data_IF_506600670912
#
_entry.id   IF_506600670912
#
_cell.length_a   1.000
_cell.length_b   1.000
_cell.length_c   1.000
_cell.angle_alpha   90.00
_cell.angle_beta   90.00
_cell.angle_gamma   90.00
#
_symmetry.space_group_name_H-M   'P 1'
#
loop_
_entity.id
_entity.type
_entity.pdbx_description
1 polymer ?
#
# COMPACT_ATOMS: atom_id res chain seq x y z
N UNK A 1 -16.80 -32.58 35.50
CA UNK A 1 -15.76 -31.40 35.73
C UNK A 1 -15.74 -31.17 34.57
N UNK A 2 -15.65 -29.92 34.31
CA UNK A 2 -15.81 -29.23 33.08
C UNK A 2 -14.31 -28.26 33.14
N UNK A 3 -13.30 -28.76 32.40
CA UNK A 3 -12.37 -28.04 32.03
C UNK A 3 -12.48 -26.90 30.68
N UNK A 4 -12.32 -26.00 31.30
CA UNK A 4 -12.47 -24.51 30.87
C UNK A 4 -11.03 -24.75 30.01
N UNK A 5 -10.80 -24.85 28.42
CA UNK A 5 -9.79 -24.10 27.86
C UNK A 5 -9.80 -22.31 27.85
N UNK A 6 -8.75 -22.07 29.10
CA UNK A 6 -8.77 -20.72 29.13
C UNK A 6 -7.74 -20.62 27.34
N UNK A 7 -8.13 -19.41 26.36
CA UNK A 7 -7.24 -19.33 25.41
C UNK A 7 -6.60 -18.06 25.95
N UNK A 8 -5.30 -18.77 25.96
CA UNK A 8 -4.22 -18.08 26.03
C UNK A 8 -3.77 -17.00 24.97
N UNK A 9 -3.94 -15.95 25.24
CA UNK A 9 -3.51 -14.71 23.93
C UNK A 9 -2.45 -14.79 24.30
N UNK A 10 -1.44 -14.32 23.60
CA UNK A 10 0.10 -14.48 24.14
C UNK A 10 0.19 -13.06 24.08
N UNK A 11 0.67 -12.26 25.30
CA UNK A 11 0.74 -10.64 25.77
C UNK A 11 1.42 -10.00 24.85
N UNK A 12 2.61 -10.57 24.10
CA UNK A 12 3.17 -9.93 23.25
C UNK A 12 2.48 -8.59 21.95
N UNK A 13 1.21 -9.23 21.91
CA UNK A 13 0.12 -8.75 20.68
C UNK A 13 -0.26 -7.19 21.73
N UNK A 14 -0.63 -7.72 22.94
CA UNK A 14 -1.23 -6.06 23.63
C UNK A 14 -0.08 -5.41 23.96
N UNK A 15 0.98 -5.33 24.11
CA UNK A 15 1.97 -4.70 25.03
C UNK A 15 2.40 -3.43 23.54
N UNK A 16 2.56 -3.92 22.04
CA UNK A 16 2.71 -2.86 21.39
C UNK A 16 2.26 -1.63 21.25
N UNK A 17 0.71 -2.23 22.22
CA UNK A 17 -0.35 -0.63 21.84
C UNK A 17 0.00 0.47 22.93
N UNK A 18 0.68 0.29 23.91
CA UNK A 18 0.72 1.22 25.41
C UNK A 18 2.20 1.60 25.30
N UNK A 19 3.23 1.30 24.60
CA UNK A 19 4.60 1.91 25.24
C UNK A 19 4.91 3.05 24.56
N UNK A 20 4.54 4.41 24.11
CA UNK A 20 5.14 5.30 23.68
C UNK A 20 4.54 6.46 24.75
N UNK A 21 5.48 6.76 25.51
CA UNK A 21 5.54 7.87 26.21
C UNK A 21 4.97 7.94 28.03
N UNK A 22 5.81 7.37 28.69
CA UNK A 22 6.49 7.59 29.82
C UNK A 22 7.76 7.46 30.53
N UNK A 23 8.25 8.94 30.06
CA UNK A 23 9.72 9.27 30.42
C UNK A 23 9.51 9.84 31.78
N UNK A 24 9.22 8.80 32.91
CA UNK A 24 9.16 9.18 34.35
C UNK A 24 10.56 9.98 34.43
N UNK A 25 10.74 11.33 34.46
CA UNK A 25 11.14 12.33 35.19
C UNK A 25 11.13 12.35 37.13
N UNK A 26 12.14 11.17 37.92
CA UNK A 26 12.08 11.50 38.96
C UNK A 26 12.51 12.48 39.45
N UNK A 27 11.66 13.67 40.43
CA UNK A 27 12.51 14.61 40.86
C UNK A 27 11.28 14.63 42.08
N UNK A 28 12.27 14.55 43.54
CA UNK A 28 11.70 14.75 44.40
C UNK A 28 11.15 16.25 45.46
N UNK A 29 10.62 16.37 46.10
CA UNK A 29 10.44 17.46 47.09
C UNK A 29 9.74 18.60 46.77
N UNK A 30 8.14 18.15 47.89
CA UNK A 30 7.94 19.83 47.28
C UNK A 30 6.03 19.56 48.14
N UNK A 31 5.34 19.33 48.95
CA UNK A 31 3.71 19.90 49.23
C UNK A 31 3.48 20.74 48.54
N UNK A 32 2.67 21.07 47.25
CA UNK A 32 1.63 21.84 47.32
C UNK A 32 0.64 21.24 46.30
N UNK A 33 -0.60 20.66 47.04
CA UNK A 33 -1.79 20.71 46.32
C UNK A 33 -2.16 21.20 45.30
N UNK A 34 -1.99 21.80 44.51
CA UNK A 34 -2.66 22.73 43.01
C UNK A 34 -3.76 21.42 42.40
N UNK A 35 -4.95 21.54 42.41
CA UNK A 35 -5.34 21.03 41.57
C UNK A 35 -4.98 21.05 40.29
N UNK A 36 -4.91 19.97 39.22
CA UNK A 36 -4.01 19.62 38.05
C UNK A 36 -5.68 19.40 37.53
N UNK A 37 -6.37 20.72 36.51
CA UNK A 37 -7.50 20.28 35.36
C UNK A 37 -6.83 19.24 34.77
N UNK A 38 -7.56 18.39 34.57
CA UNK A 38 -7.32 17.51 33.44
C UNK A 38 -7.49 18.08 32.40
N UNK A 39 -5.79 18.13 31.77
CA UNK A 39 -5.80 18.57 30.11
C UNK A 39 -6.15 17.21 29.52
N UNK A 40 -7.17 17.98 28.74
CA UNK A 40 -7.91 16.53 27.36
C UNK A 40 -6.39 15.84 26.94
N UNK A 41 -6.06 14.44 27.14
CA UNK A 41 -5.38 14.09 26.66
C UNK A 41 -5.41 13.70 25.18
N UNK A 42 -4.78 14.68 24.39
CA UNK A 42 -5.15 14.61 22.88
C UNK A 42 -4.22 13.19 22.48
N UNK A 43 -5.37 12.69 22.19
CA UNK A 43 -4.69 10.92 21.83
C UNK A 43 -3.90 11.79 20.51
N UNK A 44 -2.45 11.76 20.84
CA UNK A 44 -0.83 11.85 19.66
C UNK A 44 -1.52 10.70 18.66
N UNK A 45 -1.99 10.82 17.35
CA UNK A 45 -1.95 9.84 16.72
C UNK A 45 -0.32 9.17 16.05
N UNK A 46 -0.54 7.63 16.20
CA UNK A 46 1.03 6.88 16.33
C UNK A 46 1.17 7.31 14.72
N UNK A 47 2.84 7.98 14.92
CA UNK A 47 3.71 8.06 14.17
C UNK A 47 3.57 7.17 13.09
N UNK A 48 3.97 7.51 11.89
CA UNK A 48 4.37 6.49 10.21
C UNK A 48 5.74 5.96 11.26
N UNK A 49 5.42 3.97 10.60
CA UNK A 49 6.74 3.47 11.08
C UNK A 49 6.65 2.70 9.81
N UNK A 50 8.38 2.38 9.79
CA UNK A 50 8.92 1.17 9.21
C UNK A 50 8.27 -0.51 9.30
N UNK A 51 7.51 -0.70 8.71
CA UNK A 51 7.11 -2.17 8.66
C UNK A 51 7.13 -2.72 7.30
N UNK A 52 7.54 -4.10 7.18
CA UNK A 52 7.52 -5.12 6.17
C UNK A 52 6.56 -5.76 6.51
N UNK A 53 5.90 -6.32 5.09
CA UNK A 53 5.22 -7.78 4.77
C UNK A 53 4.03 -7.46 6.02
N UNK A 54 4.01 -6.03 6.82
CA UNK A 54 2.28 -6.12 7.02
C UNK A 54 0.67 -6.40 6.72
N UNK A 55 0.17 -6.91 7.27
CA UNK A 55 -1.33 -6.77 6.76
C UNK A 55 -2.12 -5.36 6.80
N UNK A 56 -2.12 -4.74 5.91
CA UNK A 56 -3.49 -3.54 5.97
C UNK A 56 -4.67 -3.68 6.81
N UNK A 57 -5.65 -3.24 7.17
CA UNK A 57 -6.80 -3.07 7.55
C UNK A 57 -7.69 -3.56 5.68
N UNK A 58 -7.50 -3.38 4.98
CA UNK A 58 -7.96 -3.59 3.36
C UNK A 58 -7.50 -5.03 3.24
N UNK A 59 -6.69 -5.46 3.87
CA UNK A 59 -6.51 -7.49 3.46
C UNK A 59 -5.30 -7.01 2.43
N UNK A 60 -4.71 -6.14 2.08
CA UNK A 60 -3.36 -5.76 1.26
C UNK A 60 -2.37 -6.61 2.21
N UNK A 61 -1.34 -7.32 1.45
CA UNK A 61 -0.05 -7.04 1.73
C UNK A 61 0.95 -5.83 2.09
N UNK A 62 1.33 -5.45 2.86
CA UNK A 62 2.02 -3.80 2.19
C UNK A 62 3.37 -3.87 3.05
N UNK A 63 4.55 -2.67 2.68
CA UNK A 63 5.64 -2.68 3.78
C UNK A 63 5.12 -1.16 3.57
N UNK A 64 5.52 -0.78 4.82
CA UNK A 64 5.30 0.93 5.28
C UNK A 64 6.64 1.36 5.72
N UNK A 65 6.86 3.02 5.02
CA UNK A 65 8.41 3.88 5.75
C UNK A 65 7.65 4.40 6.08
N UNK A 66 8.63 5.45 7.24
CA UNK A 66 8.62 6.32 8.29
C UNK A 66 8.21 7.39 7.55
N UNK A 67 8.51 7.53 6.11
CA UNK A 67 7.95 9.25 5.41
C UNK A 67 6.01 8.74 5.44
N UNK A 68 5.43 8.12 6.06
CA UNK A 68 3.98 7.48 5.43
C UNK A 68 3.80 7.17 4.08
N UNK A 69 4.43 6.72 3.72
CA UNK A 69 4.45 5.74 2.44
C UNK A 69 4.09 4.29 2.51
N UNK A 70 3.83 3.72 1.61
CA UNK A 70 3.51 2.46 1.31
C UNK A 70 3.75 1.47 0.08
N UNK A 71 4.28 0.66 -0.24
CA UNK A 71 4.70 -0.05 -1.02
C UNK A 71 3.85 -1.79 -0.91
N UNK A 72 2.85 -1.34 -2.12
CA UNK A 72 1.59 -3.07 -1.74
C UNK A 72 2.85 -4.03 -2.32
N UNK A 73 2.60 -5.20 -1.69
CA UNK A 73 3.10 -6.45 -1.57
C UNK A 73 2.68 -7.43 -2.53
N UNK A 74 1.22 -7.34 -1.96
CA UNK A 74 0.57 -8.65 -2.17
C UNK A 74 -1.05 -8.07 -2.07
N UNK A 75 -1.85 -8.01 -3.23
CA UNK A 75 -3.38 -7.56 -3.27
C UNK A 75 -4.21 -8.93 -2.36
N UNK A 76 -5.27 -8.81 -1.62
CA UNK A 76 -5.91 -9.57 -1.31
C UNK A 76 -6.29 -10.69 -2.25
N UNK A 77 -6.74 -12.00 -2.44
CA UNK A 77 -7.35 -12.91 -3.01
C UNK A 77 -8.91 -12.10 -3.59
N UNK A 78 -9.25 -12.15 -4.68
CA UNK A 78 -10.13 -11.22 -4.98
C UNK A 78 -10.81 -11.97 -6.61
N UNK A 79 -11.84 -12.31 -6.33
CA UNK A 79 -12.55 -12.67 -7.73
C UNK A 79 -13.21 -11.72 -8.59
N UNK A 80 -13.26 -10.60 -8.25
CA UNK A 80 -13.73 -9.28 -8.58
C UNK A 80 -13.02 -9.24 -9.83
N UNK A 81 -13.84 -8.43 -11.24
CA UNK A 81 -13.08 -8.75 -12.37
C UNK A 81 -12.73 -7.34 -12.68
N UNK A 82 -13.12 -6.13 -11.69
CA UNK A 82 -12.47 -5.12 -11.50
C UNK A 82 -11.95 -4.68 -10.13
N UNK A 83 -10.19 -4.44 -9.95
CA UNK A 83 -9.15 -3.93 -8.90
C UNK A 83 -8.73 -3.06 -9.00
N UNK A 84 -9.20 -2.19 -7.93
CA UNK A 84 -8.71 -0.50 -7.62
C UNK A 84 -7.44 -0.69 -6.42
N UNK A 85 -6.59 -0.42 -7.06
CA UNK A 85 -5.36 -0.23 -5.54
C UNK A 85 -5.93 0.91 -4.76
N UNK A 86 -6.14 0.87 -3.63
CA UNK A 86 -6.34 2.24 -3.09
C UNK A 86 -4.68 2.89 -3.06
N UNK A 87 -5.32 4.26 -2.96
CA UNK A 87 -4.41 5.84 -2.63
C UNK A 87 -3.82 5.50 -1.23
N UNK A 88 -4.29 5.29 -0.22
CA UNK A 88 -4.17 4.91 1.15
C UNK A 88 -4.32 3.93 1.74
N UNK A 89 -3.49 2.93 2.30
CA UNK A 89 -3.56 1.97 3.43
C UNK A 89 -3.45 2.34 4.69
N UNK A 90 -4.43 1.94 5.95
CA UNK A 90 -3.83 1.83 7.03
C UNK A 90 -3.26 0.61 7.83
N UNK A 91 -2.50 0.78 8.65
CA UNK A 91 -1.77 -0.14 9.52
C UNK A 91 -1.48 -0.03 10.92
N UNK A 92 -1.96 -0.77 11.65
CA UNK A 92 -1.81 -0.09 13.46
C UNK A 92 -2.73 1.39 13.74
N UNK A 93 -3.99 1.91 12.45
CA UNK A 93 -4.32 3.06 12.80
C UNK A 93 -3.90 3.81 12.04
N UNK A 94 -2.78 3.91 11.52
CA UNK A 94 -1.82 4.78 10.77
C UNK A 94 -1.99 4.81 9.05
N UNK A 95 -2.21 6.15 8.71
CA UNK A 95 -2.46 5.95 7.00
C UNK A 95 -1.05 6.36 6.48
N UNK A 96 -1.19 5.29 5.61
CA UNK A 96 0.13 5.73 4.60
C UNK A 96 0.08 5.36 3.25
N UNK A 97 0.05 6.57 2.57
CA UNK A 97 0.38 7.29 1.20
C UNK A 97 1.18 6.15 0.15
N UNK A 98 -0.08 5.42 -0.50
CA UNK A 98 0.48 4.34 -1.57
C UNK A 98 1.11 4.56 -2.99
N UNK A 99 2.65 4.51 -2.99
CA UNK A 99 3.17 5.26 -4.19
C UNK A 99 4.30 4.16 -4.71
N UNK A 100 3.76 2.72 -4.36
CA UNK A 100 4.84 1.79 -5.15
C UNK A 100 3.68 0.32 -5.00
N UNK A 101 3.75 -0.39 -6.43
CA UNK A 101 3.68 -1.28 -6.54
C UNK A 101 4.47 -2.27 -6.67
N UNK A 102 4.62 -3.34 -5.48
CA UNK A 102 5.85 -4.04 -5.15
C UNK A 102 5.91 -5.17 -6.49
N UNK A 103 6.82 -6.13 -6.44
CA UNK A 103 7.22 -7.59 -7.03
C UNK A 103 6.09 -7.87 -6.70
N UNK A 104 5.51 -8.92 -8.00
CA UNK A 104 3.98 -9.96 -7.46
C UNK A 104 3.13 -9.36 -7.41
N UNK A 105 3.02 -8.03 -7.01
CA UNK A 105 1.64 -7.68 -5.93
C UNK A 105 0.12 -7.90 -6.71
N UNK A 106 -0.17 -8.36 -7.94
CA UNK A 106 -0.93 -8.84 -8.77
C UNK A 106 -1.12 -9.81 -8.74
N UNK A 107 -0.18 -10.85 -8.53
CA UNK A 107 -0.24 -12.49 -8.48
C UNK A 107 -1.57 -13.29 -7.72
N UNK A 108 -2.50 -12.27 -6.90
CA UNK A 108 -3.37 -13.15 -6.72
C UNK A 108 -4.58 -12.58 -7.16
N UNK A 109 -4.87 -11.89 -8.35
CA UNK A 109 -5.88 -10.99 -9.32
C UNK A 109 -5.98 -11.57 -10.21
N UNK A 110 -6.27 -13.48 -9.96
CA UNK A 110 -6.13 -13.90 -11.28
C UNK A 110 -7.28 -14.06 -11.99
N UNK A 111 -8.44 -13.21 -11.49
CA UNK A 111 -9.70 -12.80 -12.39
C UNK A 111 -10.39 -11.72 -12.74
N UNK A 112 -9.27 -11.24 -12.15
CA UNK A 112 -9.24 -9.23 -12.41
C UNK A 112 -8.93 -9.02 -14.28
N UNK A 113 -10.17 -8.71 -14.64
CA UNK A 113 -9.60 -8.04 -15.83
C UNK A 113 -8.99 -6.42 -16.11
N UNK A 114 -9.90 -5.58 -14.95
CA UNK A 114 -9.27 -4.16 -15.25
C UNK A 114 -8.48 -4.46 -13.63
N UNK A 115 -7.62 -3.66 -13.75
CA UNK A 115 -6.90 -2.72 -12.71
C UNK A 115 -6.73 -1.60 -12.94
N UNK A 116 -7.22 -0.44 -11.86
CA UNK A 116 -7.25 0.65 -11.84
C UNK A 116 -5.83 0.93 -10.74
N UNK A 117 -4.79 2.06 -10.80
CA UNK A 117 -3.55 2.46 -10.13
C UNK A 117 -4.26 4.16 -10.00
N UNK A 118 -4.28 4.44 -8.51
CA UNK A 118 -4.83 5.70 -8.15
C UNK A 118 -3.44 6.52 -8.95
N UNK A 119 -3.83 7.67 -8.77
CA UNK A 119 -2.46 8.89 -9.06
C UNK A 119 -1.69 9.27 -7.71
N UNK A 120 -1.59 8.52 -6.65
CA UNK A 120 -0.37 8.35 -6.51
C UNK A 120 0.54 7.60 -6.12
N UNK A 121 0.73 6.80 -6.73
CA UNK A 121 1.44 5.63 -7.72
C UNK A 121 2.64 6.50 -8.25
N UNK A 122 3.82 6.42 -7.72
CA UNK A 122 4.94 6.81 -8.56
C UNK A 122 5.48 5.33 -9.33
N UNK A 123 5.95 4.42 -8.91
CA UNK A 123 6.75 3.09 -9.14
C UNK A 123 6.19 1.93 -9.26
N UNK A 124 5.82 0.97 -10.64
CA UNK A 124 5.88 -0.13 -11.00
C UNK A 124 6.66 -1.01 -10.85
N UNK A 125 6.98 -2.10 -9.82
CA UNK A 125 8.08 -2.86 -9.39
C UNK A 125 8.36 -4.16 -10.28
N UNK A 126 9.37 -4.45 -10.31
CA UNK A 126 9.67 -5.85 -11.61
C UNK A 126 8.27 -6.98 -10.81
N UNK A 127 8.31 -7.85 -11.68
CA UNK A 127 7.13 -8.66 -12.46
C UNK A 127 6.14 -8.42 -11.36
N UNK A 128 5.58 -6.96 -11.35
CA UNK A 128 4.50 -6.86 -10.53
C UNK A 128 3.14 -7.43 -11.21
N UNK A 129 2.93 -7.56 -12.19
CA UNK A 129 1.68 -8.13 -13.06
C UNK A 129 2.10 -9.75 -13.06
N UNK A 130 2.61 -10.53 -12.76
CA UNK A 130 3.15 -11.87 -12.69
C UNK A 130 2.04 -12.78 -11.99
N UNK A 131 1.26 -13.85 -12.71
CA UNK A 131 -0.06 -14.13 -12.11
C UNK A 131 -1.13 -14.00 -12.22
N UNK A 132 -1.10 -12.15 -12.95
CA UNK A 132 -2.32 -11.44 -13.34
C UNK A 132 -3.20 -11.77 -14.82
N UNK A 133 -2.71 -13.58 -15.00
CA UNK A 133 -3.84 -13.72 -16.37
C UNK A 133 -4.82 -13.19 -17.06
N UNK A 134 -5.62 -12.88 -16.47
CA UNK A 134 -7.11 -12.19 -17.00
C UNK A 134 -6.94 -11.06 -17.37
N UNK A 135 -6.16 -10.14 -16.68
CA UNK A 135 -5.95 -9.03 -17.39
C UNK A 135 -5.92 -7.66 -18.56
N UNK A 136 -6.62 -7.48 -18.77
CA UNK A 136 -6.88 -6.86 -20.23
C UNK A 136 -7.19 -5.50 -20.26
N UNK A 137 -6.92 -4.85 -19.35
CA UNK A 137 -7.07 -3.34 -19.12
C UNK A 137 -5.90 -2.65 -17.89
N UNK A 138 -5.19 -1.61 -18.06
CA UNK A 138 -4.71 -1.21 -16.68
C UNK A 138 -4.81 0.37 -16.62
N UNK A 139 -6.01 0.73 -16.05
CA UNK A 139 -5.84 2.42 -15.97
C UNK A 139 -4.90 3.27 -14.87
N UNK A 140 -4.37 3.54 -15.25
CA UNK A 140 -3.21 4.74 -14.74
C UNK A 140 -3.54 6.16 -14.23
N UNK A 141 -4.33 6.53 -13.67
CA UNK A 141 -4.41 7.53 -12.94
C UNK A 141 -3.17 8.80 -12.79
N UNK A 142 -2.12 8.66 -12.71
CA UNK A 142 -1.03 8.91 -12.43
C UNK A 142 -0.06 10.00 -13.49
N UNK A 143 0.03 10.96 -13.02
CA UNK A 143 1.11 12.08 -14.49
C UNK A 143 2.16 11.76 -14.69
N UNK A 144 3.38 10.93 -13.37
CA UNK A 144 4.69 10.42 -13.35
C UNK A 144 4.41 8.73 -12.91
N UNK A 145 4.88 7.64 -13.68
CA UNK A 145 5.38 6.40 -13.42
C UNK A 145 6.31 6.25 -13.49
N UNK A 146 7.48 5.31 -12.93
CA UNK A 146 8.60 4.70 -13.00
C UNK A 146 8.38 3.02 -13.10
N UNK A 147 8.28 2.59 -14.53
CA UNK A 147 8.10 1.23 -14.24
C UNK A 147 9.24 0.17 -14.50
N UNK A 148 9.54 -0.72 -13.80
CA UNK A 148 10.52 -1.62 -13.69
C UNK A 148 10.24 -2.33 -14.99
N UNK A 149 11.99 -2.89 -15.48
CA UNK A 149 12.00 -3.27 -16.85
C UNK A 149 11.84 -4.87 -16.88
N UNK A 150 11.25 -5.15 -15.80
CA UNK A 150 10.45 -6.57 -16.25
C UNK A 150 9.19 -6.56 -15.43
N UNK A 151 8.45 -5.99 -14.99
CA UNK A 151 7.28 -5.17 -14.31
C UNK A 151 6.10 -5.93 -15.13
N UNK A 152 6.19 -6.69 -16.50
CA UNK A 152 5.14 -7.48 -17.40
C UNK A 152 5.92 -8.95 -17.51
N UNK A 153 6.98 -9.41 -16.91
CA UNK A 153 7.40 -10.49 -17.15
C UNK A 153 6.32 -11.59 -16.71
N UNK A 154 6.35 -12.89 -17.37
CA UNK A 154 5.34 -13.83 -17.49
C UNK A 154 3.97 -13.43 -17.82
N UNK A 155 3.37 -12.31 -18.31
CA UNK A 155 2.19 -11.60 -19.04
C UNK A 155 1.78 -11.59 -20.35
N UNK A 156 1.19 -12.01 -20.95
CA UNK A 156 0.88 -12.23 -22.28
C UNK A 156 0.50 -10.53 -22.88
N UNK A 157 0.75 -9.60 -23.01
CA UNK A 157 0.94 -8.14 -22.88
C UNK A 157 -0.08 -7.62 -24.52
N UNK A 158 0.37 -8.74 -25.48
CA UNK A 158 -0.38 -8.20 -26.61
C UNK A 158 -1.87 -7.64 -27.06
N UNK A 159 -2.63 -8.58 -26.04
CA UNK A 159 -4.50 -8.29 -26.04
C UNK A 159 -4.37 -7.09 -24.98
N UNK A 160 -3.39 -6.89 -24.43
CA UNK A 160 -3.62 -5.62 -22.77
C UNK A 160 -3.29 -4.39 -23.48
N UNK A 161 -4.62 -3.28 -23.09
CA UNK A 161 -4.45 -2.28 -23.13
C UNK A 161 -3.80 -1.26 -22.18
N UNK A 162 -3.40 -0.42 -22.00
CA UNK A 162 -3.47 0.64 -20.78
C UNK A 162 -3.89 2.16 -21.21
N UNK A 163 -4.68 2.55 -19.98
CA UNK A 163 -5.45 3.97 -20.11
C UNK A 163 -4.66 4.83 -19.27
N UNK A 164 -3.95 5.67 -19.78
CA UNK A 164 -3.29 6.62 -18.81
C UNK A 164 -4.56 7.99 -19.10
N UNK A 165 -4.34 8.84 -17.35
CA UNK A 165 -4.63 9.79 -17.45
C UNK A 165 -4.05 10.88 -17.39
N UNK A 166 -3.93 12.16 -17.29
CA UNK A 166 -3.52 13.31 -16.69
C UNK A 166 -1.51 13.55 -16.76
N UNK A 167 -1.40 12.38 -17.88
CA UNK A 167 0.09 12.59 -18.14
C UNK A 167 -0.09 13.86 -19.14
N UNK A 168 1.13 14.56 -19.40
CA UNK A 168 1.43 15.49 -20.62
C UNK A 168 1.82 14.45 -21.99
N UNK A 169 1.68 15.02 -22.94
CA UNK A 169 2.40 14.50 -24.20
C UNK A 169 3.93 13.94 -24.16
N UNK A 170 4.99 15.05 -23.61
CA UNK A 170 6.04 14.49 -22.99
C UNK A 170 6.02 13.22 -21.97
N UNK A 171 5.70 13.10 -21.11
CA UNK A 171 5.90 12.25 -20.13
C UNK A 171 4.64 10.69 -20.73
N UNK A 172 3.57 10.98 -21.77
CA UNK A 172 3.41 9.92 -22.25
C UNK A 172 4.72 9.32 -23.15
N UNK A 173 5.37 10.01 -23.81
CA UNK A 173 6.64 9.35 -24.61
C UNK A 173 7.30 9.03 -23.81
N UNK A 174 7.89 9.58 -22.95
CA UNK A 174 8.82 8.65 -21.84
C UNK A 174 8.23 7.40 -21.37
N UNK A 175 7.00 7.60 -20.77
CA UNK A 175 6.36 6.40 -20.37
C UNK A 175 6.26 4.78 -21.21
N UNK A 176 5.61 5.41 -22.54
CA UNK A 176 5.81 4.46 -23.65
C UNK A 176 6.87 3.63 -24.11
N UNK A 177 8.19 4.50 -23.84
CA UNK A 177 9.26 3.95 -23.86
C UNK A 177 9.52 3.53 -22.49
N UNK A 178 9.52 3.81 -21.68
CA UNK A 178 9.75 2.93 -20.02
C UNK A 178 9.15 1.08 -21.08
N UNK A 179 7.81 1.38 -21.26
CA UNK A 179 7.23 0.14 -21.41
C UNK A 179 7.59 -0.73 -22.47
N UNK A 180 7.65 -0.47 -23.49
CA UNK A 180 8.65 -1.30 -24.49
C UNK A 180 9.96 -2.19 -24.00
N UNK A 181 10.91 -1.04 -23.16
CA UNK A 181 12.04 -1.51 -22.29
C UNK A 181 11.23 -2.79 -21.30
N UNK A 182 10.01 -2.52 -20.59
CA UNK A 182 9.52 -3.39 -19.96
C UNK A 182 9.14 -5.00 -20.69
N UNK A 183 9.00 -5.00 -21.83
CA UNK A 183 8.22 -5.46 -22.69
C UNK A 183 6.87 -5.82 -22.66
N UNK A 184 6.04 -4.79 -22.62
CA UNK A 184 4.52 -4.14 -23.21
C UNK A 184 4.51 -4.44 -24.39
N UNK A 185 4.20 -5.31 -25.11
CA UNK A 185 3.23 -5.39 -26.89
C UNK A 185 2.14 -4.91 -26.75
N UNK A 186 1.27 -4.63 -25.71
CA UNK A 186 0.02 -3.98 -26.07
C UNK A 186 -0.32 -2.51 -26.43
N UNK A 187 -1.24 -2.07 -26.35
CA UNK A 187 -1.76 -0.38 -26.36
C UNK A 187 -1.58 0.14 -25.25
N UNK A 188 -1.23 1.45 -25.98
CA UNK A 188 -1.46 2.34 -24.66
C UNK A 188 -1.90 3.96 -25.06
N UNK A 189 -3.29 3.93 -24.69
CA UNK A 189 -4.36 5.21 -24.60
C UNK A 189 -4.18 6.40 -23.48
N UNK A 190 -3.99 7.58 -24.40
CA UNK A 190 -4.10 8.65 -23.41
C UNK A 190 -5.67 8.82 -23.35
N UNK A 191 -6.29 9.01 -21.88
CA UNK A 191 -7.64 9.37 -21.60
C UNK A 191 -7.70 10.39 -21.42
N UNK A 192 -8.81 11.22 -21.79
CA UNK A 192 -9.44 12.49 -20.80
C UNK A 192 -9.75 12.51 -19.30
N UNK A 193 -9.54 13.51 -18.22
CA UNK A 193 -9.76 13.47 -17.24
C UNK A 193 -11.41 13.22 -17.24
#
# INVERSE_FOLDING_TARGET
QSSGKEDYIPMNKLIKKVLVGITAATMMFGSVCTAYAATDSATVAPAPEKQTNVKADNGAKVSTAANGTATVKALPKTTKKSVTVASKVVVDGVSYKVTTIGAKAFANATKATTVTLPASIKTIGAQAFTGAKSVKTIVIKSASVKVAKTAFKGVNTKKMTIKVSGMSAKQLKAFKAQLKKAGFKGTVKKVSK
#
